data_IF_298910135742
#
_entry.id   IF_298910135742
#
_cell.length_a   1.000
_cell.length_b   1.000
_cell.length_c   1.000
_cell.angle_alpha   90.00
_cell.angle_beta   90.00
_cell.angle_gamma   90.00
#
_symmetry.space_group_name_H-M   'P 1'
#
loop_
_entity.id
_entity.type
_entity.pdbx_description
1 polymer ?
#
# COMPACT_ATOMS: atom_id res chain seq x y z
N UNK A 1 6.56 6.71 -19.93
CA UNK A 1 5.09 6.96 -20.52
C UNK A 1 4.91 8.09 -20.02
N UNK A 2 4.35 9.30 -20.58
CA UNK A 2 4.09 10.98 -20.15
C UNK A 2 2.76 10.43 -20.63
N UNK A 3 2.00 10.56 -19.26
CA UNK A 3 0.65 11.01 -19.24
C UNK A 3 0.26 12.19 -19.34
N UNK A 4 0.83 13.24 -20.52
CA UNK A 4 0.30 14.26 -20.11
C UNK A 4 -0.91 14.51 -20.55
N UNK A 5 -2.12 15.39 -20.47
CA UNK A 5 -3.35 15.84 -20.18
C UNK A 5 -3.76 15.84 -21.61
N UNK A 6 -2.90 15.83 -22.78
CA UNK A 6 -3.20 15.79 -24.33
C UNK A 6 -3.85 14.79 -25.12
N UNK A 7 -4.24 13.98 -24.33
CA UNK A 7 -4.27 12.67 -25.57
C UNK A 7 -5.83 11.75 -25.04
N UNK A 8 -6.14 12.13 -23.50
CA UNK A 8 -7.47 10.86 -22.91
C UNK A 8 -8.29 12.01 -21.94
N UNK A 9 -8.39 13.36 -22.13
CA UNK A 9 -9.27 13.80 -21.20
C UNK A 9 -9.09 13.41 -19.97
N UNK A 10 -10.17 14.04 -18.96
CA UNK A 10 -9.88 13.50 -17.62
C UNK A 10 -11.15 12.74 -16.66
N UNK A 11 -10.63 11.90 -16.17
CA UNK A 11 -11.87 10.80 -15.24
C UNK A 11 -12.30 11.67 -13.96
N UNK A 12 -13.32 11.05 -13.92
CA UNK A 12 -13.97 11.02 -12.25
C UNK A 12 -13.17 9.98 -11.04
N UNK A 13 -12.76 9.01 -11.39
CA UNK A 13 -11.80 7.95 -11.01
C UNK A 13 -10.68 7.70 -11.60
N UNK A 14 -9.70 7.37 -10.42
CA UNK A 14 -8.05 6.71 -10.74
C UNK A 14 -8.27 5.83 -10.02
N UNK A 15 -7.27 4.55 -10.16
CA UNK A 15 -6.80 3.35 -9.36
C UNK A 15 -5.67 2.97 -9.53
N UNK A 16 -4.69 3.26 -8.19
CA UNK A 16 -3.20 2.49 -8.58
C UNK A 16 -3.23 1.42 -7.38
N UNK A 17 -2.89 0.31 -7.50
CA UNK A 17 -2.62 -0.62 -6.89
C UNK A 17 -1.52 -1.53 -6.86
N UNK A 18 -0.54 -1.51 -6.35
CA UNK A 18 0.61 -2.05 -6.19
C UNK A 18 1.20 -1.56 -7.31
N UNK A 19 1.14 -0.41 -8.11
CA UNK A 19 1.73 0.01 -9.78
C UNK A 19 2.96 1.11 -9.54
N UNK A 20 2.77 2.35 -8.88
CA UNK A 20 3.38 3.24 -8.43
C UNK A 20 4.93 2.67 -7.25
N UNK A 21 4.67 1.53 -7.31
CA UNK A 21 5.64 1.22 -6.07
C UNK A 21 6.89 0.38 -7.40
N UNK A 22 6.87 0.05 -8.33
CA UNK A 22 7.72 -0.33 -9.51
C UNK A 22 8.40 0.61 -9.88
N UNK A 23 8.17 2.23 -9.47
CA UNK A 23 8.90 3.65 -9.50
C UNK A 23 9.66 3.56 -8.72
N UNK A 24 11.28 2.85 -9.34
CA UNK A 24 12.24 2.75 -7.57
C UNK A 24 13.25 4.33 -7.98
N UNK A 25 12.39 5.30 -7.53
CA UNK A 25 12.91 6.45 -7.49
C UNK A 25 11.33 7.50 -6.84
N UNK A 26 11.98 7.98 -5.82
CA UNK A 26 11.19 9.14 -5.52
C UNK A 26 10.56 10.18 -6.40
N UNK A 27 11.46 10.68 -7.55
CA UNK A 27 11.14 11.45 -8.03
C UNK A 27 10.23 10.94 -9.20
N UNK A 28 10.28 9.61 -10.16
CA UNK A 28 9.77 9.33 -10.92
C UNK A 28 7.94 8.93 -9.81
N UNK A 29 7.93 8.39 -8.88
CA UNK A 29 6.57 8.43 -8.25
C UNK A 29 6.05 9.74 -7.93
N UNK A 30 6.75 10.96 -7.46
CA UNK A 30 6.11 12.52 -7.68
C UNK A 30 5.44 12.83 -9.05
N UNK A 31 6.26 12.03 -10.26
CA UNK A 31 5.75 12.73 -11.36
C UNK A 31 4.50 12.02 -11.25
N UNK A 32 4.56 10.64 -11.41
CA UNK A 32 3.20 9.63 -11.58
C UNK A 32 2.12 10.46 -10.81
N UNK A 33 2.60 10.66 -10.07
CA UNK A 33 1.00 10.85 -8.54
C UNK A 33 0.87 12.18 -9.44
N UNK A 34 1.41 12.98 -9.62
CA UNK A 34 1.40 14.97 -10.28
C UNK A 34 0.46 14.27 -11.62
N UNK A 35 0.92 13.76 -12.53
CA UNK A 35 0.44 12.92 -14.10
C UNK A 35 -0.76 12.64 -13.84
N UNK A 36 -1.35 11.75 -12.80
CA UNK A 36 -2.43 11.24 -12.40
C UNK A 36 -3.67 11.99 -11.64
N UNK A 37 -2.87 13.23 -10.90
CA UNK A 37 -3.71 14.29 -10.58
C UNK A 37 -4.58 15.27 -11.28
N UNK A 38 -3.45 15.26 -12.66
CA UNK A 38 -3.69 16.44 -13.76
C UNK A 38 -4.75 16.08 -14.39
N UNK A 39 -5.19 14.61 -14.73
CA UNK A 39 -6.21 13.76 -15.44
C UNK A 39 -7.13 13.39 -14.76
N UNK A 40 -7.13 13.45 -13.07
CA UNK A 40 -8.52 13.29 -12.39
C UNK A 40 -9.00 15.01 -12.34
N UNK A 41 -10.46 14.93 -12.31
CA UNK A 41 -11.67 15.93 -12.33
C UNK A 41 -11.51 16.68 -11.07
N UNK A 42 -11.68 17.69 -10.91
CA UNK A 42 -12.04 18.83 -9.70
C UNK A 42 -13.08 17.97 -8.95
N UNK A 43 -13.06 17.54 -7.67
CA UNK A 43 -13.96 16.78 -7.15
C UNK A 43 -13.62 15.22 -7.06
N UNK A 44 -12.57 14.57 -8.19
CA UNK A 44 -13.06 13.12 -8.89
C UNK A 44 -12.18 12.57 -7.96
N UNK A 45 -11.89 11.12 -7.64
CA UNK A 45 -11.72 10.07 -6.80
C UNK A 45 -10.23 9.67 -7.10
N UNK A 46 -9.26 10.11 -6.38
CA UNK A 46 -8.10 8.35 -6.27
C UNK A 46 -8.07 7.48 -5.33
N UNK A 47 -8.35 5.99 -5.86
CA UNK A 47 -7.73 5.54 -5.05
C UNK A 47 -6.23 4.55 -5.17
N UNK A 48 -5.52 5.30 -3.95
CA UNK A 48 -4.30 4.88 -3.72
C UNK A 48 -4.04 3.72 -2.83
N UNK A 49 -3.28 2.51 -3.16
CA UNK A 49 -3.03 1.02 -2.71
C UNK A 49 -1.85 0.86 -2.71
N UNK A 50 -1.16 1.11 -2.24
CA UNK A 50 0.53 0.95 -2.74
C UNK A 50 1.10 0.66 -1.34
N UNK A 51 2.26 0.19 -1.46
CA UNK A 51 3.35 -0.57 -0.07
C UNK A 51 3.54 0.41 0.72
N UNK A 52 3.79 0.18 1.58
CA UNK A 52 4.23 0.94 2.83
C UNK A 52 5.68 0.80 3.88
N UNK A 53 6.58 1.33 3.23
CA UNK A 53 8.16 0.84 3.97
C UNK A 53 8.19 1.36 6.05
N UNK A 54 7.19 2.00 6.31
CA UNK A 54 7.12 2.68 8.07
C UNK A 54 6.23 0.86 8.05
N UNK A 55 5.24 0.30 7.70
CA UNK A 55 4.37 -0.81 8.06
C UNK A 55 5.15 -2.31 7.67
N UNK A 56 6.25 -1.97 6.46
CA UNK A 56 7.34 -2.91 6.27
C UNK A 56 8.30 -3.19 7.87
N UNK A 57 8.77 -1.99 8.13
CA UNK A 57 9.55 -2.30 8.74
C UNK A 57 9.83 -2.18 10.57
N UNK A 58 7.62 -1.86 10.64
CA UNK A 58 7.39 -2.54 11.87
C UNK A 58 7.23 -3.79 11.89
N UNK A 59 6.20 -4.76 10.46
CA UNK A 59 5.94 -6.26 10.24
C UNK A 59 7.33 -6.86 10.32
N UNK A 60 8.71 -6.36 10.18
CA UNK A 60 9.64 -7.06 10.41
C UNK A 60 10.41 -6.96 11.47
N UNK A 61 10.09 -5.91 12.54
CA UNK A 61 10.88 -5.73 13.95
C UNK A 61 10.23 -6.95 14.91
N UNK A 62 8.35 -6.85 14.16
CA UNK A 62 7.66 -7.93 14.95
C UNK A 62 8.29 -8.90 14.48
N UNK A 63 8.37 -9.65 13.21
CA UNK A 63 8.96 -11.12 13.54
C UNK A 63 9.99 -10.91 13.85
N UNK A 64 11.54 -10.50 13.56
CA UNK A 64 12.28 -10.53 14.40
C UNK A 64 12.69 -11.01 15.59
N UNK A 65 11.50 -10.04 16.25
CA UNK A 65 11.49 -10.51 18.11
C UNK A 65 10.98 -11.61 18.02
N UNK A 66 10.44 -13.07 17.30
CA UNK A 66 9.86 -14.05 17.44
C UNK A 66 10.61 -15.13 16.33
N UNK A 67 11.43 -14.64 16.15
CA UNK A 67 12.79 -15.31 15.38
C UNK A 67 12.29 -15.49 14.16
N UNK A 68 11.63 -15.14 13.29
CA UNK A 68 11.08 -14.87 11.52
C UNK A 68 12.09 -14.08 10.92
N UNK A 69 12.53 -14.72 9.84
CA UNK A 69 13.10 -13.79 8.86
C UNK A 69 12.60 -12.67 8.62
N UNK A 70 13.48 -11.67 7.93
CA UNK A 70 12.60 -10.25 7.54
C UNK A 70 12.18 -10.26 6.43
N UNK A 71 11.32 -9.80 6.52
CA UNK A 71 10.72 -10.24 4.45
C UNK A 71 10.77 -8.75 3.84
N UNK A 72 11.97 -8.52 3.12
CA UNK A 72 12.60 -7.43 2.31
C UNK A 72 11.37 -6.80 1.55
N UNK A 73 11.96 -5.20 0.90
CA UNK A 73 11.06 -4.99 -0.15
C UNK A 73 11.41 -6.49 -1.33
N UNK A 74 11.03 -6.52 -2.38
CA UNK A 74 11.23 -7.27 -4.12
C UNK A 74 12.04 -6.22 -4.70
N UNK A 75 13.50 -6.49 -5.12
CA UNK A 75 14.53 -5.41 -5.70
C UNK A 75 13.58 -4.39 -6.79
N UNK A 76 12.81 -4.82 -7.27
CA UNK A 76 12.24 -3.80 -8.57
C UNK A 76 11.03 -2.89 -7.19
N UNK A 77 10.71 -3.14 -6.33
CA UNK A 77 10.21 -2.04 -5.89
C UNK A 77 10.27 -1.58 -4.57
N UNK A 78 10.20 -0.04 -4.83
CA UNK A 78 9.82 1.09 -3.75
C UNK A 78 8.97 1.53 -2.87
N UNK A 79 8.69 0.61 -1.96
CA UNK A 79 7.85 1.15 -1.10
C UNK A 79 7.67 2.77 -0.57
N UNK A 80 6.58 3.69 -0.15
CA UNK A 80 6.36 4.33 0.40
C UNK A 80 6.71 4.92 1.52
N UNK A 81 7.45 6.08 1.85
CA UNK A 81 7.68 6.66 3.25
C UNK A 81 6.43 7.51 3.62
N UNK A 82 5.52 6.93 4.05
CA UNK A 82 4.14 7.27 4.58
C UNK A 82 3.81 9.26 5.11
N UNK A 83 5.18 9.41 5.53
CA UNK A 83 5.40 11.30 6.15
C UNK A 83 5.37 11.53 4.32
N UNK A 84 6.58 11.40 4.04
CA UNK A 84 7.32 11.95 2.29
C UNK A 84 5.74 11.73 1.49
N UNK A 85 4.78 10.68 1.44
CA UNK A 85 4.08 10.44 0.41
C UNK A 85 2.65 11.19 0.99
N UNK A 86 2.02 11.46 2.14
CA UNK A 86 1.42 12.39 2.67
C UNK A 86 1.39 13.62 2.52
N UNK A 87 2.70 14.51 2.91
CA UNK A 87 3.03 15.83 2.80
C UNK A 87 2.21 16.33 1.35
N UNK A 88 3.24 14.82 0.30
CA UNK A 88 3.23 15.49 -1.42
C UNK A 88 1.98 15.32 -1.63
N UNK A 89 0.57 14.14 -1.38
CA UNK A 89 -0.43 13.83 -1.81
C UNK A 89 -1.18 15.64 -1.06
N UNK A 90 -1.24 15.76 -0.16
CA UNK A 90 -1.54 17.02 0.25
C UNK A 90 -1.99 18.32 -0.58
N UNK A 91 -0.80 18.31 -1.75
CA UNK A 91 -0.34 19.23 -2.60
C UNK A 91 -1.33 19.11 -3.82
N UNK A 92 -2.65 18.19 -3.89
CA UNK A 92 -3.37 18.20 -5.00
C UNK A 92 -4.98 17.43 -4.68
N UNK A 93 -5.01 16.65 -3.31
CA UNK A 93 -5.80 16.17 -3.07
C UNK A 93 -6.16 16.05 -1.29
N UNK A 94 -7.28 15.75 -0.98
CA UNK A 94 -8.02 15.44 0.35
C UNK A 94 -7.09 14.54 0.86
N UNK A 95 -7.23 13.87 1.64
CA UNK A 95 -7.32 12.19 2.16
C UNK A 95 -9.06 12.42 2.79
N UNK A 96 -9.88 11.53 2.44
CA UNK A 96 -10.79 11.04 2.75
C UNK A 96 -10.86 10.04 3.41
N UNK A 97 -10.21 8.97 3.96
CA UNK A 97 -10.26 7.82 4.35
C UNK A 97 -8.81 7.17 4.11
N UNK A 98 -8.57 6.42 5.22
CA UNK A 98 -7.07 5.66 5.49
C UNK A 98 -7.28 4.12 5.94
N UNK A 99 -7.01 2.96 4.98
CA UNK A 99 -7.35 2.19 5.59
C UNK A 99 -6.04 1.00 5.99
N UNK A 100 -6.21 0.29 6.26
CA UNK A 100 -4.75 -0.41 6.58
C UNK A 100 -4.89 -2.17 6.78
N UNK A 101 -4.33 -3.00 6.45
CA UNK A 101 -3.94 -4.68 6.33
C UNK A 101 -3.55 -4.91 7.67
N UNK A 102 -3.67 -4.26 9.13
CA UNK A 102 -2.51 -5.20 9.46
C UNK A 102 -2.58 -6.16 9.95
N UNK A 103 -4.30 -6.53 10.56
CA UNK A 103 -4.50 -8.00 10.36
C UNK A 103 -4.20 -8.69 9.64
N UNK A 104 -4.32 -8.72 8.27
CA UNK A 104 -3.85 -9.45 7.31
C UNK A 104 -2.63 -9.93 7.24
N UNK A 105 -1.69 -8.64 7.52
CA UNK A 105 -0.23 -8.74 7.63
C UNK A 105 -0.27 -9.59 9.02
N UNK A 106 -0.76 -9.38 10.10
CA UNK A 106 -0.49 -10.13 11.57
C UNK A 106 -0.76 -11.52 10.94
N UNK A 107 -1.59 -11.90 10.47
CA UNK A 107 -2.02 -13.59 10.42
C UNK A 107 -1.71 -14.56 9.07
N UNK A 108 -1.56 -13.53 8.28
CA UNK A 108 -0.86 -14.63 7.10
C UNK A 108 0.94 -14.39 6.67
N UNK A 109 1.44 -13.52 7.71
CA UNK A 109 2.83 -12.83 7.73
C UNK A 109 3.71 -13.30 9.17
N UNK A 110 3.00 -13.35 10.06
CA UNK A 110 3.69 -13.52 11.31
C UNK A 110 2.81 -15.24 11.94
N UNK A 111 1.80 -14.91 12.27
CA UNK A 111 0.92 -16.41 12.59
C UNK A 111 1.29 -17.80 11.87
N UNK A 112 0.87 -17.47 10.70
CA UNK A 112 0.60 -18.46 9.05
C UNK A 112 2.17 -19.15 9.39
N UNK A 113 3.19 -18.62 9.11
CA UNK A 113 4.51 -19.06 8.90
C UNK A 113 5.15 -19.96 10.34
N UNK A 114 4.76 -19.52 11.78
CA UNK A 114 4.94 -20.00 12.98
C UNK A 114 4.33 -21.28 13.25
N UNK A 115 2.66 -21.72 12.33
CA UNK A 115 1.62 -23.16 12.41
C UNK A 115 2.33 -23.80 11.59
N UNK A 116 2.80 -23.38 10.30
CA UNK A 116 3.25 -24.35 9.35
C UNK A 116 5.16 -24.98 9.15
N UNK A 117 5.27 -24.26 9.84
CA UNK A 117 7.27 -24.51 10.25
C UNK A 117 7.51 -25.67 10.82
N UNK A 118 7.95 -26.50 9.91
CA UNK A 118 9.45 -25.86 9.43
C UNK A 118 8.97 -26.11 7.87
N UNK A 119 7.32 -25.79 7.29
CA UNK A 119 7.05 -26.23 5.77
C UNK A 119 6.81 -24.20 5.65
N UNK A 120 6.92 -24.00 4.39
CA UNK A 120 6.36 -22.43 3.66
C UNK A 120 5.19 -22.53 3.70
N UNK A 121 4.68 -20.89 4.18
CA UNK A 121 3.65 -20.90 4.40
C UNK A 121 2.62 -20.50 3.21
N UNK A 122 1.73 -21.27 2.37
CA UNK A 122 1.17 -21.80 1.37
C UNK A 122 0.06 -19.82 0.86
N UNK A 123 0.45 -19.45 -0.13
CA UNK A 123 -0.25 -17.97 -0.23
C UNK A 123 -1.84 -18.85 -0.33
N UNK A 124 -2.37 -19.55 -0.74
CA UNK A 124 -3.73 -20.24 -0.80
C UNK A 124 -4.48 -20.69 0.29
N UNK A 125 -3.52 -21.07 1.60
CA UNK A 125 -4.03 -21.63 2.61
C UNK A 125 -5.27 -20.72 2.68
N UNK A 126 -6.11 -21.57 3.47
CA UNK A 126 -7.66 -20.84 3.88
C UNK A 126 -7.50 -19.91 5.75
N UNK A 127 -6.46 -19.80 5.81
CA UNK A 127 -6.03 -18.99 6.88
C UNK A 127 -6.00 -17.80 6.37
N UNK A 128 -5.29 -17.61 5.26
CA UNK A 128 -4.98 -16.48 4.19
C UNK A 128 -6.60 -15.41 4.20
N UNK A 129 -7.41 -16.14 3.74
CA UNK A 129 -8.46 -16.04 3.57
C UNK A 129 -9.68 -15.19 4.77
N UNK A 130 -9.14 -16.33 5.32
CA UNK A 130 -10.00 -15.88 6.89
C UNK A 130 -9.15 -14.30 7.22
N UNK A 131 -8.05 -14.02 7.41
CA UNK A 131 -7.11 -12.87 7.34
C UNK A 131 -7.67 -11.58 6.27
N UNK A 132 -8.01 -12.23 5.43
CA UNK A 132 -8.28 -11.04 4.51
C UNK A 132 -9.89 -10.26 4.58
N UNK A 133 -10.96 -11.51 5.03
CA UNK A 133 -12.35 -11.63 5.59
C UNK A 133 -12.26 -10.30 6.97
N UNK A 134 -11.13 -10.76 7.85
CA UNK A 134 -11.01 -9.92 9.22
C UNK A 134 -10.64 -8.97 8.86
N UNK A 135 -9.72 -8.33 7.96
CA UNK A 135 -9.21 -7.35 7.36
C UNK A 135 -9.72 -6.18 7.22
N UNK A 136 -10.92 -6.64 6.04
CA UNK A 136 -12.21 -5.72 5.85
C UNK A 136 -12.89 -5.45 6.84
N UNK A 137 -13.53 -6.23 7.91
CA UNK A 137 -14.26 -5.65 9.46
C UNK A 137 -13.72 -4.63 10.01
N UNK A 138 -12.05 -5.00 10.59
CA UNK A 138 -11.29 -4.70 11.60
C UNK A 138 -10.11 -3.79 10.58
N UNK A 139 -9.67 -2.84 11.74
CA UNK A 139 -8.76 -2.21 11.31
C UNK A 139 -7.42 -1.83 12.48
N UNK A 140 -7.99 -3.15 13.30
CA UNK A 140 -6.40 -3.12 14.08
C UNK A 140 -5.45 -3.53 13.27
N UNK A 141 -3.78 -3.36 14.64
CA UNK A 141 -2.33 -4.03 14.02
C UNK A 141 -2.01 -3.12 13.05
N UNK A 142 -2.62 -1.50 12.71
CA UNK A 142 -2.06 -0.48 11.53
C UNK A 142 -0.78 -0.31 10.82
N UNK A 143 0.10 -0.35 12.17
CA UNK A 143 1.31 0.24 12.07
C UNK A 143 2.21 -1.21 11.60
N UNK A 144 2.03 -2.26 11.40
CA UNK A 144 2.70 -3.52 10.98
C UNK A 144 1.80 -3.70 9.09
N UNK A 145 0.50 -2.82 8.50
CA UNK A 145 0.23 -2.91 7.69
C UNK A 145 1.59 -2.54 6.18
N UNK A 146 1.83 -3.65 5.68
CA UNK A 146 2.51 -3.22 4.74
C UNK A 146 2.00 -2.43 3.13
N UNK A 147 0.72 -2.68 3.38
CA UNK A 147 0.20 -1.94 2.30
C UNK A 147 -1.10 -0.89 3.26
N UNK A 148 -0.72 0.01 2.35
CA UNK A 148 -1.85 1.30 2.14
C UNK A 148 -2.59 1.37 1.61
N UNK A 149 -3.92 1.64 1.95
CA UNK A 149 -5.27 2.65 1.15
C UNK A 149 -5.38 3.86 1.45
N UNK A 150 -5.73 4.42 0.46
CA UNK A 150 -6.00 6.33 0.84
C UNK A 150 -7.11 6.41 0.08
N UNK A 151 -8.11 6.93 0.10
CA UNK A 151 -9.33 7.96 -0.69
C UNK A 151 -8.93 8.59 -0.24
N UNK A 152 -8.49 9.53 -2.23
CA UNK A 152 -7.57 10.82 -2.24
C UNK A 152 -9.04 11.71 -2.60
N UNK A 153 -9.68 12.49 -2.42
CA UNK A 153 -10.40 13.51 -3.22
C UNK A 153 -9.80 14.49 -3.78
N UNK A 154 -9.70 14.93 -5.20
CA UNK A 154 -9.34 15.94 -5.86
C UNK A 154 -9.85 17.23 -5.50
N UNK A 155 -8.71 18.17 -5.27
CA UNK A 155 -9.16 19.88 -4.75
C UNK A 155 -9.59 20.53 -5.78
#
# INVERSE_FOLDING_TARGET
>A
MDLGPSGYGTFDVAISERCLINLTSWKDQKKAIGNIASVIKEGGLFLFIEGSQDGRRRLNEARGSIGLDAMPPVWHNLDFDEKKLTAYLKKFFTIEKRLHFGIYDLIARVVHPLLVAPEEPKYEARINEIAAQMALKRQDCRDISRTIFLALRKK
#
